data_IF_458783468070
#
_entry.id   IF_458783468070
#
_cell.length_a   1.000
_cell.length_b   1.000
_cell.length_c   1.000
_cell.angle_alpha   90.00
_cell.angle_beta   90.00
_cell.angle_gamma   90.00
#
_symmetry.space_group_name_H-M   'P 1'
#
loop_
_entity.id
_entity.type
_entity.pdbx_description
1 polymer ?
#
# COMPACT_ATOMS: atom_id res chain seq x y z
N UNK A 1 7.11 -17.49 18.78
CA UNK A 1 6.99 -17.39 16.97
C UNK A 1 7.93 -16.89 16.55
N UNK A 2 8.86 -15.19 16.69
CA UNK A 2 9.03 -15.02 15.44
C UNK A 2 10.79 -15.40 15.76
N UNK A 3 11.07 -16.44 16.76
CA UNK A 3 12.63 -16.69 16.59
C UNK A 3 13.48 -18.03 15.51
N UNK A 4 11.99 -18.37 15.17
CA UNK A 4 12.16 -19.61 14.47
C UNK A 4 12.26 -19.28 13.07
N UNK A 5 12.06 -17.94 12.69
CA UNK A 5 11.87 -17.72 11.22
C UNK A 5 12.77 -16.40 10.85
N UNK A 6 13.95 -16.46 9.37
CA UNK A 6 14.73 -15.54 9.61
C UNK A 6 13.87 -14.15 9.09
N UNK A 7 15.16 -13.01 9.11
CA UNK A 7 14.57 -11.93 8.48
C UNK A 7 14.12 -11.67 7.30
N UNK A 8 15.29 -12.71 6.22
CA UNK A 8 15.30 -12.58 4.91
C UNK A 8 13.01 -13.48 4.93
N UNK A 9 13.18 -14.45 5.42
CA UNK A 9 11.30 -15.43 5.26
C UNK A 9 10.60 -13.89 5.80
N UNK A 10 10.71 -13.35 6.32
CA UNK A 10 10.14 -12.32 7.23
C UNK A 10 9.39 -11.09 6.27
N UNK A 11 11.18 -10.45 5.19
CA UNK A 11 10.76 -9.71 4.48
C UNK A 11 10.04 -10.45 3.27
N UNK A 12 10.38 -11.45 2.35
CA UNK A 12 9.51 -12.35 1.12
C UNK A 12 8.02 -12.12 1.72
N UNK A 13 8.07 -13.04 2.76
CA UNK A 13 6.49 -12.96 3.29
C UNK A 13 5.57 -11.34 3.43
N UNK A 14 6.26 -10.81 3.87
CA UNK A 14 5.96 -9.16 4.08
C UNK A 14 5.76 -8.58 3.17
N UNK A 15 6.40 -8.78 1.91
CA UNK A 15 6.03 -8.04 0.56
C UNK A 15 4.94 -8.70 -0.30
N UNK A 16 4.95 -9.71 0.01
CA UNK A 16 4.38 -10.74 -0.77
C UNK A 16 2.45 -10.02 -0.10
N UNK A 17 2.69 -10.22 0.86
CA UNK A 17 1.70 -9.52 1.75
C UNK A 17 1.27 -8.36 1.14
N UNK A 18 2.07 -7.34 1.05
CA UNK A 18 1.70 -6.26 0.73
C UNK A 18 1.84 -5.92 -1.02
N UNK A 19 2.28 -6.94 -1.73
CA UNK A 19 2.02 -6.78 -3.12
C UNK A 19 0.69 -7.51 -3.11
N UNK A 20 0.06 -8.40 -2.97
CA UNK A 20 -0.98 -8.59 -2.83
C UNK A 20 -2.61 -7.78 -2.60
N UNK A 21 -1.92 -6.95 -1.53
CA UNK A 21 -2.75 -5.84 -1.05
C UNK A 21 -2.70 -4.58 -2.37
N UNK A 22 -1.81 -4.26 -2.34
CA UNK A 22 -1.35 -3.82 -3.78
C UNK A 22 -2.41 -3.85 -4.97
N UNK A 23 -1.78 -5.19 -5.63
CA UNK A 23 -2.79 -5.75 -6.67
C UNK A 23 -4.30 -5.49 -6.26
N UNK A 24 -4.93 -5.93 -5.11
CA UNK A 24 -6.57 -5.81 -4.59
C UNK A 24 -6.71 -4.41 -4.61
N UNK A 25 -5.94 -3.51 -4.49
CA UNK A 25 -6.45 -2.13 -4.16
C UNK A 25 -6.56 -1.34 -6.04
N UNK A 26 -5.72 -2.04 -6.52
CA UNK A 26 -5.48 -1.68 -8.04
C UNK A 26 -6.67 -2.16 -8.96
N UNK A 27 -7.04 -3.69 -8.31
CA UNK A 27 -8.15 -4.26 -8.89
C UNK A 27 -9.82 -3.40 -8.83
N UNK A 28 -9.75 -2.62 -7.63
CA UNK A 28 -10.96 -2.00 -6.36
C UNK A 28 -10.75 -0.89 -7.27
N UNK A 29 -9.55 -0.02 -7.55
CA UNK A 29 -9.61 1.54 -8.31
C UNK A 29 -10.33 0.99 -9.77
N UNK A 30 -9.53 0.25 -10.69
CA UNK A 30 -10.09 -0.14 -11.81
C UNK A 30 -11.62 -0.17 -11.73
N UNK A 31 -12.26 -1.05 -10.89
CA UNK A 31 -13.99 -1.05 -10.69
C UNK A 31 -14.64 0.41 -10.17
N UNK A 32 -13.71 1.06 -9.70
CA UNK A 32 -14.14 2.47 -9.16
C UNK A 32 -14.90 3.59 -10.51
N UNK A 33 -13.47 3.13 -11.37
CA UNK A 33 -13.22 3.98 -12.89
C UNK A 33 -14.26 3.26 -13.78
N UNK A 34 -14.79 2.30 -13.89
CA UNK A 34 -15.81 1.98 -14.47
C UNK A 34 -17.19 2.38 -14.33
N UNK A 35 -17.56 2.64 -12.78
CA UNK A 35 -18.76 3.19 -12.20
C UNK A 35 -18.88 4.57 -12.67
N UNK A 36 -17.13 5.47 -12.58
CA UNK A 36 -17.06 6.70 -12.74
C UNK A 36 -17.68 7.09 -13.83
N UNK A 37 -17.41 6.67 -14.97
CA UNK A 37 -16.73 6.84 -16.61
C UNK A 37 -15.63 7.29 -16.87
N UNK A 38 -14.58 7.62 -16.12
CA UNK A 38 -13.44 8.27 -16.00
C UNK A 38 -12.52 7.52 -17.07
N UNK A 39 -12.80 6.10 -17.49
CA UNK A 39 -11.93 5.46 -18.26
C UNK A 39 -11.69 6.04 -19.95
N UNK A 40 -10.87 5.96 -20.61
CA UNK A 40 -10.11 5.80 -22.22
C UNK A 40 -11.37 5.63 -23.25
N UNK A 41 -11.92 6.21 -24.07
CA UNK A 41 -13.26 5.98 -24.47
C UNK A 41 -13.13 4.61 -25.31
N UNK A 42 -11.77 3.87 -25.45
CA UNK A 42 -11.42 2.46 -26.28
C UNK A 42 -12.01 1.38 -25.20
N UNK A 43 -12.15 1.80 -23.83
CA UNK A 43 -12.13 1.03 -22.58
C UNK A 43 -13.55 0.75 -22.70
N UNK A 44 -14.62 2.23 -23.09
CA UNK A 44 -15.80 1.75 -23.20
C UNK A 44 -16.58 1.03 -23.49
N UNK A 45 -15.78 0.63 -24.81
CA UNK A 45 -16.58 -0.60 -25.90
C UNK A 45 -16.75 -2.11 -24.61
N UNK A 46 -15.82 -2.32 -23.96
CA UNK A 46 -15.58 -2.88 -23.22
C UNK A 46 -16.95 -3.22 -22.05
N UNK A 47 -17.16 -2.29 -21.71
CA UNK A 47 -18.27 -1.91 -20.41
C UNK A 47 -19.63 -2.27 -20.80
N UNK A 48 -19.66 -1.30 -22.08
CA UNK A 48 -21.42 -1.11 -23.32
C UNK A 48 -21.33 -3.19 -23.23
N UNK A 49 -20.24 -3.66 -23.77
CA UNK A 49 -20.43 -5.14 -24.00
C UNK A 49 -20.40 -6.12 -22.67
N UNK A 50 -19.95 -5.62 -21.32
CA UNK A 50 -20.32 -6.20 -20.37
C UNK A 50 -21.50 -5.95 -19.57
N UNK A 51 -22.83 -5.44 -20.39
CA UNK A 51 -23.99 -5.00 -19.51
C UNK A 51 -24.16 -3.64 -18.59
N UNK A 52 -23.01 -3.30 -17.90
CA UNK A 52 -22.59 -2.32 -17.04
C UNK A 52 -23.20 -0.89 -17.58
N UNK A 53 -24.77 -0.76 -17.12
CA UNK A 53 -25.28 0.70 -17.48
C UNK A 53 -24.99 2.01 -16.61
N UNK A 54 -24.13 2.38 -17.14
CA UNK A 54 -23.54 3.96 -16.31
C UNK A 54 -24.67 4.65 -16.31
N UNK A 55 -24.85 4.59 -14.66
CA UNK A 55 -26.20 5.50 -14.39
C UNK A 55 -25.80 6.88 -14.69
N UNK A 56 -26.55 7.86 -15.05
CA UNK A 56 -26.65 9.01 -15.89
C UNK A 56 -27.12 10.27 -14.80
N UNK A 57 -26.70 9.44 -13.40
CA UNK A 57 -27.75 10.54 -12.34
C UNK A 57 -26.55 11.36 -12.35
N UNK A 58 -25.95 12.67 -12.14
CA UNK A 58 -24.90 13.64 -12.01
C UNK A 58 -24.48 13.57 -10.81
N UNK A 59 -24.94 12.76 -9.60
CA UNK A 59 -25.18 13.61 -8.47
C UNK A 59 -23.88 11.75 -8.03
N UNK A 60 -24.80 11.07 -8.41
CA UNK A 60 -23.78 9.44 -8.72
C UNK A 60 -22.61 9.34 -9.22
N UNK A 61 -22.71 10.11 -10.40
CA UNK A 61 -21.35 10.03 -11.28
C UNK A 61 -19.98 10.74 -10.30
N UNK A 62 -20.69 12.23 -9.87
CA UNK A 62 -19.51 12.82 -8.63
C UNK A 62 -18.96 12.13 -7.82
N UNK A 63 -20.17 11.03 -7.13
CA UNK A 63 -19.67 10.20 -5.85
C UNK A 63 -18.69 9.25 -6.01
N UNK A 64 -18.82 8.56 -7.34
CA UNK A 64 -18.35 7.77 -7.88
C UNK A 64 -16.59 8.27 -8.37
N UNK A 65 -17.21 9.40 -9.09
CA UNK A 65 -15.53 10.15 -9.25
C UNK A 65 -14.67 10.09 -8.09
N UNK A 66 -15.48 10.75 -6.71
CA UNK A 66 -14.35 11.09 -5.55
C UNK A 66 -14.30 9.92 -5.16
N UNK A 67 -15.21 8.88 -5.33
CA UNK A 67 -14.33 7.75 -4.91
C UNK A 67 -13.26 7.02 -5.53
N UNK A 68 -13.61 7.02 -6.84
CA UNK A 68 -12.30 6.44 -7.84
C UNK A 68 -11.12 7.06 -7.37
N UNK A 69 -11.03 8.76 -6.92
CA UNK A 69 -10.16 9.86 -6.58
C UNK A 69 -9.24 9.08 -5.17
N UNK A 70 -10.28 8.51 -4.20
CA UNK A 70 -9.50 8.37 -3.25
C UNK A 70 -9.09 6.79 -3.33
N UNK A 71 -9.32 6.02 -4.23
CA UNK A 71 -8.24 5.07 -4.61
C UNK A 71 -7.62 5.01 -5.08
N UNK A 72 -6.91 6.08 -5.79
CA UNK A 72 -5.88 6.87 -6.75
C UNK A 72 -5.00 7.03 -5.82
N UNK A 73 -5.26 7.88 -4.63
CA UNK A 73 -4.24 8.41 -3.72
C UNK A 73 -4.46 7.14 -3.03
N UNK A 74 -4.53 5.90 -2.25
CA UNK A 74 -4.48 5.11 -1.77
C UNK A 74 -3.41 4.16 -2.47
N UNK A 75 -3.25 3.67 -3.56
CA UNK A 75 -2.10 3.25 -5.02
C UNK A 75 -1.11 4.56 -4.96
N UNK A 76 -1.24 5.81 -4.94
CA UNK A 76 -0.14 6.31 -5.09
C UNK A 76 0.86 6.61 -3.92
N UNK A 77 -0.02 6.50 -3.04
CA UNK A 77 0.70 6.29 -1.29
C UNK A 77 1.68 5.25 -1.25
N UNK A 78 0.79 4.06 -1.68
CA UNK A 78 1.63 2.72 -1.75
C UNK A 78 3.22 2.85 -2.69
N UNK A 79 2.50 3.33 -3.77
CA UNK A 79 3.89 3.91 -4.85
C UNK A 79 5.41 4.72 -4.08
N UNK A 80 4.46 5.42 -3.46
CA UNK A 80 5.91 6.30 -3.09
C UNK A 80 6.25 6.19 -2.17
N UNK A 81 5.67 4.80 -0.71
CA UNK A 81 6.47 4.58 0.41
C UNK A 81 7.14 2.94 0.00
N UNK A 82 6.09 2.04 -0.32
CA UNK A 82 7.00 0.68 -0.50
C UNK A 82 8.01 0.25 -1.22
N UNK A 83 8.13 0.85 -2.46
CA UNK A 83 9.22 0.70 -2.96
C UNK A 83 10.63 1.11 -2.09
N UNK A 84 11.15 2.01 -1.60
CA UNK A 84 11.72 2.57 -0.99
C UNK A 84 11.50 1.74 0.34
N UNK A 85 10.74 1.96 0.72
CA UNK A 85 10.72 0.67 2.09
C UNK A 85 11.11 -0.43 1.85
N UNK A 86 11.16 -1.10 0.82
CA UNK A 86 11.50 -2.75 0.52
C UNK A 86 13.32 -2.50 0.35
N UNK A 87 13.62 -1.47 -0.33
CA UNK A 87 15.12 -1.39 -0.80
C UNK A 87 15.48 -0.88 0.68
N UNK A 88 15.79 -0.07 1.44
CA UNK A 88 15.98 -0.12 3.01
C UNK A 88 15.66 -1.19 3.97
N UNK A 89 15.28 -2.21 3.91
CA UNK A 89 14.75 -3.18 4.62
C UNK A 89 15.51 -4.23 3.96
N UNK A 90 15.83 -4.22 3.02
CA UNK A 90 16.48 -5.35 2.04
C UNK A 90 18.06 -4.76 1.97
N UNK A 91 17.92 -3.44 2.14
CA UNK A 91 19.75 -3.04 2.46
C UNK A 91 20.20 -3.21 3.99
N UNK A 92 19.13 -2.75 5.12
CA UNK A 92 19.72 -3.71 6.54
C UNK A 92 19.63 -4.70 6.70
N UNK A 93 19.07 -5.98 5.81
CA UNK A 93 19.71 -7.56 6.35
C UNK A 93 20.59 -7.74 5.46
N UNK A 94 21.16 -7.16 4.20
CA UNK A 94 22.33 -7.46 3.47
C UNK A 94 23.42 -7.18 4.35
N UNK A 95 23.52 -5.97 5.15
CA UNK A 95 24.53 -5.31 6.06
C UNK A 95 24.17 -5.93 7.55
N UNK A 96 23.42 -6.86 7.80
CA UNK A 96 23.52 -7.47 8.92
C UNK A 96 22.80 -6.91 10.03
N UNK A 97 22.16 -5.79 10.08
CA UNK A 97 21.36 -5.30 11.32
C UNK A 97 20.91 -6.70 11.73
N UNK A 98 20.71 -6.77 13.14
CA UNK A 98 20.07 -7.45 13.77
C UNK A 98 19.13 -8.18 13.62
N UNK A 99 18.27 -9.14 13.12
CA UNK A 99 17.48 -10.15 12.86
C UNK A 99 15.79 -9.10 14.06
N UNK A 100 16.01 -9.53 14.96
CA UNK A 100 15.07 -9.33 15.62
C UNK A 100 14.62 -7.19 15.15
N UNK A 101 15.11 -6.51 15.52
CA UNK A 101 15.13 -5.13 15.01
C UNK A 101 14.52 -4.77 13.70
N UNK A 102 15.26 -6.04 12.82
CA UNK A 102 14.58 -5.77 11.13
C UNK A 102 13.37 -6.76 11.34
N UNK A 103 13.45 -7.74 11.66
CA UNK A 103 11.49 -8.70 11.82
C UNK A 103 10.66 -7.63 12.41
N UNK A 104 10.72 -6.97 13.56
CA UNK A 104 9.72 -5.93 14.18
C UNK A 104 9.29 -5.16 13.39
N UNK A 105 10.28 -4.47 13.14
CA UNK A 105 10.13 -2.80 12.22
C UNK A 105 9.41 -3.21 10.90
N UNK A 106 9.99 -4.52 10.23
CA UNK A 106 8.91 -5.06 9.40
C UNK A 106 7.71 -5.64 9.18
N UNK A 107 6.95 -6.21 10.26
CA UNK A 107 6.07 -6.31 10.84
C UNK A 107 5.17 -5.11 10.82
N UNK A 108 5.69 -4.76 12.05
CA UNK A 108 4.86 -3.11 12.62
C UNK A 108 4.46 -2.28 10.64
N UNK A 109 5.41 -2.07 10.04
CA UNK A 109 5.60 -1.69 8.88
C UNK A 109 4.24 -2.46 8.06
N UNK A 110 4.27 -3.43 7.80
CA UNK A 110 3.51 -4.34 7.27
C UNK A 110 2.28 -3.89 7.31
N UNK A 111 1.70 -4.39 8.75
CA UNK A 111 0.50 -3.92 9.57
C UNK A 111 -0.22 -2.25 9.60
N UNK A 112 1.15 -1.24 10.11
CA UNK A 112 0.85 -0.18 9.26
C UNK A 112 0.14 -0.09 8.18
N UNK A 113 0.76 -0.22 6.96
CA UNK A 113 0.50 0.00 5.50
C UNK A 113 -0.86 -0.95 4.91
N UNK A 114 -1.17 -1.59 5.41
CA UNK A 114 -2.69 -3.20 5.33
C UNK A 114 -3.50 -2.28 6.31
N UNK A 115 -3.16 -1.54 7.28
CA UNK A 115 -4.58 -0.80 8.27
C UNK A 115 -4.31 0.55 7.52
N UNK A 116 -3.07 1.60 7.30
CA UNK A 116 -3.62 2.70 6.65
C UNK A 116 -4.62 2.32 5.17
N UNK A 117 -4.58 1.28 4.75
CA UNK A 117 -5.34 1.18 3.19
C UNK A 117 -6.71 1.35 3.82
N UNK A 118 -7.32 0.35 4.82
CA UNK A 118 -8.73 -0.19 5.15
C UNK A 118 -8.94 1.27 6.24
N UNK A 119 -8.41 2.29 6.59
CA UNK A 119 -8.88 3.59 7.51
C UNK A 119 -8.87 4.62 6.21
N UNK A 120 -8.59 4.26 5.08
CA UNK A 120 -8.50 5.39 4.06
C UNK A 120 -9.65 5.28 3.37
N UNK A 121 -10.25 3.85 3.33
CA UNK A 121 -11.37 3.34 2.41
C UNK A 121 -12.41 3.82 3.05
N UNK A 122 -11.98 3.58 4.75
CA UNK A 122 -13.75 4.16 5.83
C UNK A 122 -13.67 5.88 5.63
N UNK A 123 -12.76 6.63 5.57
CA UNK A 123 -12.53 8.11 5.21
C UNK A 123 -12.43 8.42 6.85
N UNK A 124 -11.47 7.67 7.34
CA UNK A 124 -10.97 7.74 8.85
C UNK A 124 -9.57 8.86 8.89
N UNK A 125 -9.22 10.05 8.59
CA UNK A 125 -8.60 11.30 8.21
C UNK A 125 -7.65 11.12 9.37
N UNK A 126 -7.95 10.75 10.58
CA UNK A 126 -6.75 10.87 11.83
C UNK A 126 -6.30 9.66 11.82
N UNK A 127 -6.66 8.46 11.91
CA UNK A 127 -6.23 7.37 11.67
C UNK A 127 -5.45 6.83 11.02
N UNK A 128 -5.64 7.07 9.86
CA UNK A 128 -4.74 7.28 8.36
C UNK A 128 -3.45 7.84 8.69
N UNK A 129 -3.86 9.53 9.29
CA UNK A 129 -2.35 10.15 9.34
C UNK A 129 -1.25 9.04 10.76
N UNK A 130 -2.28 8.37 11.84
CA UNK A 130 -1.25 7.65 12.85
C UNK A 130 -0.64 6.52 11.80
N UNK A 131 -1.55 5.98 11.17
CA UNK A 131 -1.42 4.34 10.32
C UNK A 131 0.43 5.10 9.44
N UNK A 132 0.18 6.13 8.89
CA UNK A 132 1.00 6.56 7.54
C UNK A 132 2.11 6.83 8.46
N UNK A 133 2.11 7.87 9.72
CA UNK A 133 3.70 7.92 10.26
C UNK A 133 4.25 6.50 11.29
N UNK A 134 3.08 5.67 11.95
CA UNK A 134 4.10 4.48 12.08
C UNK A 134 4.48 3.65 10.99
N UNK A 135 4.31 3.77 9.61
CA UNK A 135 4.83 3.08 8.95
C UNK A 135 6.28 4.01 8.05
N UNK A 136 6.37 5.27 8.27
CA UNK A 136 7.22 5.87 8.27
C UNK A 136 8.17 5.90 9.19
N UNK A 137 7.72 5.69 9.91
CA UNK A 137 8.75 5.34 11.27
C UNK A 137 9.43 4.68 11.58
N UNK A 138 8.75 3.29 10.70
CA UNK A 138 9.56 1.93 10.83
C UNK A 138 10.68 2.11 9.76
N UNK A 139 10.61 3.07 8.72
CA UNK A 139 11.61 2.47 7.83
C UNK A 139 12.61 3.72 7.95
N UNK A 140 12.57 4.93 8.52
CA UNK A 140 13.40 5.59 9.38
C UNK A 140 14.18 5.11 10.12
N UNK A 141 13.62 4.06 11.04
CA UNK A 141 14.62 3.85 12.20
C UNK A 141 15.15 2.49 11.34
N UNK A 142 14.81 1.47 10.82
CA UNK A 142 15.31 0.79 9.56
C UNK A 142 16.90 1.47 9.22
N UNK A 143 16.45 2.69 8.19
CA UNK A 143 17.76 3.28 7.57
C UNK A 143 18.26 3.36 8.78
N UNK A 144 18.48 4.02 9.71
CA UNK A 144 19.25 4.72 10.76
C UNK A 144 20.17 3.40 11.48
N UNK A 145 19.64 2.20 11.60
CA UNK A 145 19.58 0.89 11.80
C UNK A 145 20.93 0.33 10.72
N UNK A 146 21.14 0.47 9.28
CA UNK A 146 20.99 0.32 8.40
C UNK A 146 22.75 1.04 8.10
N UNK A 147 22.48 2.66 8.58
CA UNK A 147 23.62 3.34 8.06
C UNK A 147 24.59 3.43 9.40
N UNK A 148 24.43 3.07 10.90
CA UNK A 148 24.74 2.52 11.76
C UNK A 148 26.06 1.43 12.05
N UNK A 149 25.10 0.12 11.39
CA UNK A 149 25.63 -1.12 11.33
C UNK A 149 26.76 -0.74 9.59
N UNK A 150 26.96 -0.33 8.69
CA UNK A 150 27.43 0.12 7.48
C UNK A 150 28.83 0.82 7.74
N UNK A 151 28.88 1.53 8.52
CA UNK A 151 29.72 3.09 9.04
C UNK A 151 30.79 1.66 10.46
N UNK A 152 30.21 0.90 10.87
CA UNK A 152 30.99 0.04 11.57
C UNK A 152 32.42 -1.01 11.17
#
# INVERSE_FOLDING_TARGET
>A
MLDSISDIKVFALSASVLYIKFLLSTMIQGRKAFAANTRLPEDKTLVCSMGINVNKDEKAVKAAVEDEMRWKRIIQNDLESMPLAFVVFWSAITVGVSPAITKTLLLAYTVARVSHTAVYSLVMPRARMVCWMAGSFCIVVAALNCVAVALM
#
